data_IF_419111328926
#
_entry.id   IF_419111328926
#
_cell.length_a   1.000
_cell.length_b   1.000
_cell.length_c   1.000
_cell.angle_alpha   90.00
_cell.angle_beta   90.00
_cell.angle_gamma   90.00
#
_symmetry.space_group_name_H-M   'P 1'
#
loop_
_entity.id
_entity.type
_entity.pdbx_description
1 polymer ?
#
# COMPACT_ATOMS: atom_id res chain seq x y z
N UNK A 1 -19.10 53.87 15.00
CA UNK A 1 -18.52 54.56 15.46
C UNK A 1 -16.96 54.16 14.90
N UNK A 2 -16.26 55.02 14.54
CA UNK A 2 -14.85 55.58 14.27
C UNK A 2 -13.75 54.63 13.87
N UNK A 3 -13.55 54.49 12.72
CA UNK A 3 -13.01 55.13 11.73
C UNK A 3 -11.04 54.93 12.28
N UNK A 4 -10.17 54.21 11.62
CA UNK A 4 -9.03 55.14 10.87
C UNK A 4 -8.42 54.36 9.95
N UNK A 5 -8.47 55.11 8.71
CA UNK A 5 -7.42 54.92 7.38
C UNK A 5 -6.60 55.85 7.97
N UNK A 6 -4.92 54.97 7.56
CA UNK A 6 -3.84 55.61 6.94
C UNK A 6 -3.17 55.31 5.45
N UNK A 7 -3.07 55.63 4.37
CA UNK A 7 -2.05 55.52 3.40
C UNK A 7 -1.06 55.67 3.34
N UNK A 8 0.25 55.10 3.26
CA UNK A 8 1.58 55.51 3.03
C UNK A 8 1.69 55.17 1.64
N UNK A 9 2.44 56.13 1.01
CA UNK A 9 2.89 55.80 -0.48
C UNK A 9 4.48 55.82 -0.54
N UNK A 10 4.86 55.18 -1.47
CA UNK A 10 6.31 55.97 -2.50
C UNK A 10 7.25 54.66 -1.89
N UNK A 11 8.45 54.32 -2.70
CA UNK A 11 9.00 54.76 -3.87
C UNK A 11 9.15 54.08 -4.78
N UNK A 12 9.31 54.17 -6.27
CA UNK A 12 9.57 53.62 -7.44
C UNK A 12 11.43 53.28 -7.06
N UNK A 13 12.26 52.60 -7.24
CA UNK A 13 13.37 53.06 -7.59
C UNK A 13 13.91 51.57 -9.09
N UNK A 14 14.02 52.25 -9.99
CA UNK A 14 14.18 51.74 -11.83
C UNK A 14 15.59 51.88 -11.56
N UNK A 15 16.46 50.40 -11.56
CA UNK A 15 17.58 50.43 -12.23
C UNK A 15 17.72 49.25 -13.50
N UNK A 16 18.46 50.34 -14.23
CA UNK A 16 18.94 49.57 -15.75
C UNK A 16 20.32 48.81 -15.58
N UNK A 17 20.24 48.37 -16.26
CA UNK A 17 22.16 47.68 -16.70
C UNK A 17 21.35 46.65 -17.37
N UNK A 18 21.83 46.75 -18.74
CA UNK A 18 22.60 46.34 -19.77
C UNK A 18 22.97 44.88 -20.06
N UNK A 19 22.87 43.97 -20.97
CA UNK A 19 23.04 43.18 -21.58
C UNK A 19 24.68 42.36 -21.67
N UNK A 20 24.10 41.23 -21.38
CA UNK A 20 25.08 40.11 -22.08
C UNK A 20 24.52 39.06 -23.24
N UNK A 21 25.00 38.31 -23.98
CA UNK A 21 24.58 38.29 -25.20
C UNK A 21 23.93 36.55 -25.05
N UNK A 22 23.26 36.57 -25.92
CA UNK A 22 22.27 34.98 -26.21
C UNK A 22 23.58 33.96 -26.50
N UNK A 23 23.67 32.74 -25.33
CA UNK A 23 23.58 31.41 -25.62
C UNK A 23 22.82 30.79 -26.60
N UNK A 24 23.38 30.10 -27.61
CA UNK A 24 22.07 29.08 -28.53
C UNK A 24 21.96 28.51 -27.56
N UNK A 25 20.27 27.98 -27.71
CA UNK A 25 19.24 26.98 -27.22
C UNK A 25 20.28 25.64 -27.42
N UNK A 26 20.61 24.94 -26.19
CA UNK A 26 20.72 23.47 -25.89
C UNK A 26 19.66 22.58 -26.91
N UNK A 27 20.20 21.73 -27.41
CA UNK A 27 19.07 20.85 -27.73
C UNK A 27 18.65 20.17 -26.68
N UNK A 28 17.66 19.42 -27.02
CA UNK A 28 16.62 18.57 -25.71
C UNK A 28 17.84 17.43 -25.66
N UNK A 29 18.38 17.47 -24.31
CA UNK A 29 18.43 15.73 -23.86
C UNK A 29 17.81 14.69 -23.61
N UNK A 30 17.79 13.84 -24.63
CA UNK A 30 17.48 12.74 -25.00
C UNK A 30 17.31 12.11 -23.60
N UNK A 31 16.09 11.62 -23.18
CA UNK A 31 16.10 11.20 -21.89
C UNK A 31 16.95 9.93 -21.83
N UNK A 32 17.76 9.94 -20.82
CA UNK A 32 18.82 8.37 -20.72
C UNK A 32 17.66 6.67 -20.59
N UNK A 33 18.11 6.27 -20.62
CA UNK A 33 17.41 4.70 -20.69
C UNK A 33 17.60 4.28 -19.60
N UNK A 34 16.15 4.47 -19.02
CA UNK A 34 16.01 4.24 -17.61
C UNK A 34 16.17 2.91 -17.08
N UNK A 35 17.25 2.49 -16.39
CA UNK A 35 18.15 1.58 -16.00
C UNK A 35 16.80 0.54 -15.51
N UNK A 36 16.91 -0.50 -16.47
CA UNK A 36 15.57 -1.64 -16.33
C UNK A 36 16.08 -1.60 -14.48
N UNK A 37 14.57 -1.74 -13.89
CA UNK A 37 14.88 -1.99 -12.43
C UNK A 37 15.20 -3.45 -12.49
N UNK A 38 15.76 -4.76 -11.52
CA UNK A 38 16.44 -5.80 -11.61
C UNK A 38 14.76 -6.34 -11.33
N UNK A 39 14.87 -7.37 -12.30
CA UNK A 39 13.93 -8.31 -11.73
C UNK A 39 14.02 -8.90 -10.72
N UNK A 40 12.59 -8.99 -9.84
CA UNK A 40 13.26 -9.93 -8.66
C UNK A 40 13.00 -11.02 -8.86
N UNK A 41 14.42 -12.30 -9.19
CA UNK A 41 14.30 -13.35 -9.29
C UNK A 41 15.07 -13.40 -7.70
N UNK A 42 14.19 -13.48 -6.99
CA UNK A 42 13.97 -14.40 -5.80
C UNK A 42 13.00 -15.49 -5.16
N UNK A 43 13.61 -16.86 -5.92
CA UNK A 43 13.07 -18.06 -5.48
C UNK A 43 12.97 -17.87 -3.68
N UNK A 44 11.82 -17.77 -3.86
CA UNK A 44 11.39 -18.04 -1.83
C UNK A 44 11.58 -19.13 -1.79
N UNK A 45 12.94 -19.25 -0.22
CA UNK A 45 12.92 -20.52 -0.57
C UNK A 45 12.20 -21.66 -0.21
N UNK A 46 12.07 -22.40 -0.38
CA UNK A 46 10.71 -23.51 -0.57
C UNK A 46 11.27 -24.08 0.93
N UNK A 47 10.39 -23.69 1.50
CA UNK A 47 10.31 -24.32 2.93
C UNK A 47 9.38 -25.45 3.09
N UNK A 48 10.42 -26.60 3.28
CA UNK A 48 9.93 -27.95 2.63
C UNK A 48 8.47 -28.32 2.63
N UNK A 49 7.31 -28.17 2.26
CA UNK A 49 6.16 -28.65 2.10
C UNK A 49 5.71 -29.16 1.13
N UNK A 50 5.88 -30.20 0.85
CA UNK A 50 5.30 -30.78 -0.09
C UNK A 50 3.53 -30.33 -0.72
N UNK A 51 3.91 -30.72 -2.18
CA UNK A 51 2.47 -29.86 -2.66
C UNK A 51 1.61 -30.89 -1.91
N UNK A 52 0.81 -30.09 -1.17
CA UNK A 52 -0.26 -30.74 -1.03
C UNK A 52 -0.65 -30.57 1.06
N UNK A 53 0.46 -30.65 1.04
CA UNK A 53 0.80 -30.55 3.17
C UNK A 53 0.01 -29.50 3.43
N UNK A 54 0.51 -28.18 2.96
CA UNK A 54 -0.32 -26.83 3.56
C UNK A 54 -1.84 -26.79 3.88
N UNK A 55 -2.02 -26.71 4.73
CA UNK A 55 -3.46 -26.24 5.34
C UNK A 55 -3.84 -25.55 6.25
N UNK A 56 -3.78 -24.20 6.00
CA UNK A 56 -3.53 -22.68 7.25
C UNK A 56 -4.73 -23.48 8.57
N UNK A 57 -5.77 -23.81 7.92
CA UNK A 57 -6.97 -23.98 8.40
C UNK A 57 -6.83 -25.33 9.93
N UNK A 58 -5.63 -26.33 9.37
CA UNK A 58 -5.39 -27.35 10.65
C UNK A 58 -4.26 -26.85 11.56
N UNK A 59 -3.64 -25.48 10.87
CA UNK A 59 -2.44 -25.11 11.68
C UNK A 59 -2.60 -24.80 12.99
N UNK A 60 -1.41 -25.46 14.45
CA UNK A 60 -2.11 -24.71 15.48
C UNK A 60 -1.58 -23.01 15.24
N UNK A 61 -2.06 -22.32 16.74
CA UNK A 61 -1.77 -20.97 16.26
C UNK A 61 -0.24 -20.62 16.32
N UNK A 62 0.45 -21.63 16.93
CA UNK A 62 2.20 -21.10 16.87
C UNK A 62 2.51 -21.52 15.39
N UNK A 63 2.29 -22.58 14.91
CA UNK A 63 2.89 -23.20 13.09
C UNK A 63 2.44 -21.92 12.62
N UNK A 64 0.92 -21.19 12.46
CA UNK A 64 0.19 -19.98 11.67
C UNK A 64 1.23 -18.70 11.84
N UNK A 65 1.92 -18.36 13.68
CA UNK A 65 2.48 -17.26 14.18
C UNK A 65 4.03 -17.48 13.46
N UNK A 66 4.82 -18.07 13.27
CA UNK A 66 5.93 -18.96 12.79
C UNK A 66 6.16 -18.55 11.31
N UNK A 67 4.76 -19.34 10.76
CA UNK A 67 4.68 -18.92 8.97
C UNK A 67 4.47 -17.69 8.63
N UNK A 68 3.90 -17.05 9.54
CA UNK A 68 3.38 -15.38 9.49
C UNK A 68 4.39 -14.33 9.30
N UNK A 69 5.56 -15.05 10.30
CA UNK A 69 6.74 -14.37 10.85
C UNK A 69 8.15 -14.60 10.04
N UNK A 70 7.71 -15.85 9.24
CA UNK A 70 9.26 -16.56 8.42
C UNK A 70 9.01 -16.65 7.09
N UNK A 71 7.53 -16.37 6.15
CA UNK A 71 6.95 -16.39 5.31
C UNK A 71 6.07 -15.37 4.55
N UNK A 72 4.99 -15.39 5.35
CA UNK A 72 4.33 -13.91 4.89
C UNK A 72 4.92 -12.51 5.08
N UNK A 73 5.31 -12.39 6.16
CA UNK A 73 5.85 -11.15 7.04
C UNK A 73 6.88 -10.42 6.33
N UNK A 74 7.80 -11.17 5.87
CA UNK A 74 8.71 -10.62 4.33
C UNK A 74 8.43 -10.30 3.53
N UNK A 75 7.60 -11.58 2.60
CA UNK A 75 7.35 -11.16 1.49
C UNK A 75 6.18 -10.21 1.13
N UNK A 76 5.55 -9.52 2.54
CA UNK A 76 4.51 -8.46 2.23
C UNK A 76 4.97 -7.39 2.51
N UNK A 77 6.03 -6.99 3.24
CA UNK A 77 7.18 -6.36 3.34
C UNK A 77 7.69 -5.65 2.09
N UNK A 78 8.31 -6.39 1.20
CA UNK A 78 8.60 -6.12 0.06
C UNK A 78 7.68 -6.05 -0.96
N UNK A 79 6.59 -6.33 -0.75
CA UNK A 79 5.59 -5.50 -1.72
C UNK A 79 4.58 -3.93 -1.42
N UNK A 80 4.78 -4.03 0.23
CA UNK A 80 4.65 -2.74 0.67
C UNK A 80 5.33 -1.76 0.54
N UNK A 81 6.80 -1.93 0.67
CA UNK A 81 8.05 -1.15 0.77
C UNK A 81 8.39 -0.67 -0.87
N UNK A 82 7.75 -1.65 -1.72
CA UNK A 82 7.83 -1.30 -3.70
C UNK A 82 6.57 -0.51 -3.61
N UNK A 83 5.88 -0.28 -3.06
CA UNK A 83 4.40 0.61 -3.14
C UNK A 83 5.18 2.14 -2.95
N UNK A 84 5.54 1.80 -0.94
CA UNK A 84 5.79 3.18 -0.51
C UNK A 84 6.91 3.01 0.47
N UNK A 85 7.92 2.95 0.20
CA UNK A 85 9.17 2.71 0.72
C UNK A 85 9.71 3.44 1.86
N UNK A 86 9.26 4.70 2.11
CA UNK A 86 9.25 5.85 3.26
C UNK A 86 8.18 5.45 4.21
N UNK A 87 6.96 5.51 3.68
CA UNK A 87 5.76 4.52 4.76
C UNK A 87 5.96 3.55 5.23
N UNK A 88 6.57 2.19 4.64
CA UNK A 88 6.17 1.23 4.71
C UNK A 88 7.86 0.51 5.80
N UNK A 89 8.91 1.05 5.60
CA UNK A 89 10.33 0.90 5.70
C UNK A 89 10.12 0.33 7.47
N UNK A 90 9.53 0.53 8.13
CA UNK A 90 9.66 -0.08 9.22
C UNK A 90 8.31 -0.78 9.70
N UNK A 91 7.54 -1.75 8.50
CA UNK A 91 6.52 -2.44 8.38
C UNK A 91 6.52 -3.10 9.63
N UNK A 92 5.51 -4.07 10.39
CA UNK A 92 5.36 -4.36 11.68
C UNK A 92 4.12 -5.28 11.21
N UNK A 93 3.91 -6.37 12.52
CA UNK A 93 2.86 -7.24 12.52
C UNK A 93 1.49 -6.37 12.35
N UNK A 94 1.50 -5.04 13.31
CA UNK A 94 0.56 -4.42 13.77
C UNK A 94 0.07 -3.55 12.75
N UNK A 95 0.63 -3.29 11.20
CA UNK A 95 0.09 -2.93 10.06
C UNK A 95 -0.79 -3.61 9.40
N UNK A 96 -0.96 -4.69 9.81
CA UNK A 96 -1.82 -5.92 9.27
C UNK A 96 -3.04 -5.99 10.22
N UNK A 97 -2.52 -6.59 11.60
CA UNK A 97 -3.35 -6.89 12.71
C UNK A 97 -3.69 -5.58 13.64
N UNK A 98 -2.88 -4.55 13.45
CA UNK A 98 -3.61 -3.46 14.56
C UNK A 98 -2.61 -3.44 15.84
N UNK A 99 -3.37 -2.45 16.84
CA UNK A 99 -2.81 -2.38 18.05
C UNK A 99 -2.93 -3.74 18.98
N UNK A 100 -3.92 -4.25 18.97
CA UNK A 100 -3.99 -5.74 19.49
C UNK A 100 -2.84 -6.71 19.04
N UNK A 101 -2.20 -7.14 18.21
CA UNK A 101 -0.61 -7.80 17.59
C UNK A 101 0.45 -7.26 18.92
N UNK A 102 0.54 -6.43 19.58
CA UNK A 102 1.35 -5.98 20.62
C UNK A 102 1.01 -6.96 21.67
N UNK A 103 -0.15 -7.65 21.95
CA UNK A 103 -0.62 -8.43 23.12
C UNK A 103 -0.64 -9.75 22.83
N UNK A 104 -0.18 -10.15 21.24
CA UNK A 104 -0.14 -11.47 20.72
C UNK A 104 -1.79 -11.52 20.34
N UNK A 105 -2.61 -10.67 20.15
CA UNK A 105 -3.85 -11.04 19.50
C UNK A 105 -3.79 -11.02 18.16
N UNK A 106 -3.99 -11.44 17.24
CA UNK A 106 -4.23 -11.58 15.51
C UNK A 106 -5.20 -11.96 15.28
N UNK A 107 -6.51 -11.52 15.79
CA UNK A 107 -7.56 -11.65 14.75
C UNK A 107 -7.60 -10.23 14.03
N UNK A 108 -8.35 -11.62 13.14
CA UNK A 108 -8.58 -10.76 11.99
C UNK A 108 -10.30 -11.26 11.24
N UNK A 109 -11.09 -10.43 10.74
CA UNK A 109 -10.59 -9.44 10.52
C UNK A 109 -10.26 -8.38 11.29
N UNK A 110 -9.35 -6.88 11.30
CA UNK A 110 -8.76 -6.33 11.62
C UNK A 110 -10.09 -5.12 11.70
N UNK A 111 -10.54 -4.45 12.88
CA UNK A 111 -11.19 -3.38 12.72
C UNK A 111 -10.75 -2.31 12.65
N UNK A 112 -9.44 -2.06 12.51
CA UNK A 112 -8.66 -0.61 12.50
C UNK A 112 -8.21 -0.47 11.54
N UNK A 113 -8.60 -1.48 10.42
CA UNK A 113 -8.28 -1.14 9.25
C UNK A 113 -9.65 -0.77 8.13
N UNK A 114 -9.36 0.50 7.88
CA UNK A 114 -10.98 0.99 6.53
C UNK A 114 -11.80 0.23 6.37
N UNK A 115 -12.79 0.47 6.99
CA UNK A 115 -13.90 -0.75 6.76
C UNK A 115 -14.41 -0.84 5.08
N UNK A 116 -14.68 -1.67 4.77
CA UNK A 116 -15.91 -2.10 3.80
C UNK A 116 -17.32 -0.97 3.50
N UNK A 117 -17.88 -0.85 2.60
CA UNK A 117 -18.98 -0.56 2.52
C UNK A 117 -20.19 -1.59 2.73
N UNK A 118 -20.67 -1.07 3.92
CA UNK A 118 -21.97 -2.51 4.00
C UNK A 118 -22.91 -2.67 2.82
N UNK A 119 -22.85 -2.04 1.66
CA UNK A 119 -23.31 -2.14 0.48
C UNK A 119 -22.25 -2.68 -0.72
N UNK A 120 -22.22 -3.28 -0.98
CA UNK A 120 -20.71 -3.55 -2.22
C UNK A 120 -21.50 -2.92 -3.36
N UNK A 121 -22.60 -2.74 -3.42
CA UNK A 121 -22.57 -1.93 -4.93
C UNK A 121 -22.08 -0.54 -5.00
N UNK A 122 -21.72 0.02 -3.41
CA UNK A 122 -20.94 1.63 -3.18
C UNK A 122 -19.49 1.23 -3.34
N UNK A 123 -19.02 -0.04 -3.25
CA UNK A 123 -17.49 -0.24 -3.41
C UNK A 123 -17.21 0.86 -4.42
N UNK A 124 -16.80 1.06 -5.47
CA UNK A 124 -16.50 2.08 -6.54
C UNK A 124 -16.45 3.36 -6.01
N UNK A 125 -17.74 4.04 -5.93
CA UNK A 125 -17.58 5.07 -4.77
C UNK A 125 -16.91 4.95 -3.67
N UNK A 126 -16.51 4.19 -2.22
CA UNK A 126 -16.00 3.85 -1.69
C UNK A 126 -14.58 3.99 -2.22
N UNK A 127 -13.73 3.59 -2.95
CA UNK A 127 -12.56 2.74 -3.28
C UNK A 127 -12.12 4.19 -4.15
N UNK A 128 -12.88 5.17 -4.46
CA UNK A 128 -12.51 6.39 -5.12
C UNK A 128 -12.30 7.38 -4.24
N UNK A 129 -12.25 7.67 -2.79
CA UNK A 129 -11.19 7.99 -1.86
C UNK A 129 -10.07 7.89 -1.88
N UNK A 130 -9.49 6.97 -2.23
CA UNK A 130 -7.97 6.18 -2.14
C UNK A 130 -7.48 5.20 -3.70
N UNK A 131 -8.02 6.04 -4.58
CA UNK A 131 -7.68 5.07 -5.77
C UNK A 131 -6.25 4.39 -5.68
N UNK A 132 -5.29 4.87 -5.53
CA UNK A 132 -4.10 4.43 -5.62
C UNK A 132 -3.88 2.79 -4.68
N UNK A 133 -4.16 3.23 -3.23
CA UNK A 133 -4.25 2.30 -2.12
C UNK A 133 -5.18 1.12 -2.75
N UNK A 134 -6.48 1.74 -3.55
CA UNK A 134 -7.30 0.57 -3.56
C UNK A 134 -7.00 -0.19 -4.46
N UNK A 135 -6.55 0.13 -5.66
CA UNK A 135 -5.49 -0.73 -6.66
C UNK A 135 -4.46 -1.20 -6.04
N UNK A 136 -3.50 -0.85 -5.24
CA UNK A 136 -2.51 -1.54 -4.86
C UNK A 136 -2.95 -2.68 -4.04
N UNK A 137 -4.08 -2.11 -3.08
CA UNK A 137 -5.09 -4.14 -2.58
C UNK A 137 -5.36 -4.96 -3.17
N UNK A 138 -5.85 -4.28 -4.54
CA UNK A 138 -6.63 -5.43 -5.27
C UNK A 138 -5.29 -6.08 -6.58
N UNK A 139 -4.25 -5.25 -7.06
CA UNK A 139 -3.38 -5.79 -7.79
C UNK A 139 -1.81 -6.67 -7.33
N UNK A 140 -1.69 -6.27 -5.76
CA UNK A 140 -0.86 -6.94 -5.27
C UNK A 140 -0.98 -7.56 -4.04
N UNK A 141 -1.35 -6.99 -2.94
CA UNK A 141 -1.93 -7.12 -2.00
C UNK A 141 -2.85 -8.54 -1.70
N UNK A 142 -3.93 -8.33 -2.03
CA UNK A 142 -4.99 -9.73 -2.06
C UNK A 142 -3.97 -10.70 -2.54
N UNK A 143 -4.44 -10.83 -4.08
CA UNK A 143 -3.57 -11.82 -5.26
C UNK A 143 -2.10 -12.83 -4.36
N UNK A 144 -1.36 -11.63 -3.74
CA UNK A 144 0.13 -12.29 -3.04
C UNK A 144 -0.38 -12.95 -1.64
N UNK A 145 -1.61 -13.01 -0.83
CA UNK A 145 -1.34 -12.87 -0.21
C UNK A 145 -2.34 -14.24 -0.26
N UNK A 146 -3.65 -14.07 -0.95
CA UNK A 146 -4.15 -15.38 -1.32
C UNK A 146 -2.96 -16.60 -1.97
N UNK A 147 -2.26 -16.25 -2.65
CA UNK A 147 -0.97 -17.06 -2.99
C UNK A 147 -0.33 -17.57 -1.56
N UNK A 148 0.04 -16.53 -1.01
CA UNK A 148 0.67 -16.99 0.35
C UNK A 148 0.09 -18.21 1.62
N UNK A 149 -0.89 -17.65 1.41
CA UNK A 149 -1.95 -18.85 1.90
C UNK A 149 -2.24 -19.87 1.23
N UNK A 150 -1.91 -20.02 0.29
CA UNK A 150 -2.29 -21.58 -0.73
C UNK A 150 -4.00 -21.18 -0.77
N UNK A 151 -4.31 -20.22 -0.81
CA UNK A 151 -5.99 -20.35 -1.10
C UNK A 151 -5.96 -19.79 -2.44
N UNK A 152 -7.52 -20.15 -3.33
CA UNK A 152 -7.71 -19.33 -4.44
C UNK A 152 -7.86 -17.84 -3.93
N UNK A 153 -7.72 -16.67 -5.36
CA UNK A 153 -8.46 -15.51 -5.33
C UNK A 153 -10.39 -15.90 -5.00
N UNK A 154 -10.55 -14.22 -4.26
CA UNK A 154 -11.98 -14.23 -4.16
C UNK A 154 -12.80 -14.21 -5.19
N UNK A 155 -13.66 -15.16 -5.60
CA UNK A 155 -14.94 -15.19 -6.74
C UNK A 155 -15.93 -15.34 -6.48
N UNK A 156 -16.37 -13.67 -7.44
CA UNK A 156 -17.67 -13.54 -6.72
C UNK A 156 -18.59 -14.61 -6.82
N UNK A 157 -18.99 -15.32 -8.13
CA UNK A 157 -19.54 -16.47 -8.94
C UNK A 157 -19.71 -17.59 -7.67
N UNK A 158 -18.73 -17.84 -7.16
CA UNK A 158 -18.69 -19.12 -5.61
C UNK A 158 -18.48 -18.46 -4.49
N UNK A 159 -18.55 -17.49 -4.61
CA UNK A 159 -18.23 -16.73 -3.30
C UNK A 159 -17.58 -16.88 -2.11
N UNK A 160 -16.40 -18.12 -2.49
CA UNK A 160 -15.26 -18.56 -1.89
C UNK A 160 -13.93 -17.72 -1.98
N UNK A 161 -12.81 -17.88 -1.31
CA UNK A 161 -11.38 -17.87 -1.60
C UNK A 161 -11.21 -16.46 -0.45
N UNK A 162 -10.04 -16.36 -0.83
CA UNK A 162 -9.15 -14.91 -0.16
C UNK A 162 -9.76 -13.92 -0.68
N UNK A 163 -10.23 -12.75 0.00
CA UNK A 163 -10.70 -11.79 -0.04
C UNK A 163 -10.74 -10.50 0.54
N UNK A 164 -11.50 -9.29 0.03
CA UNK A 164 -11.16 -8.19 0.99
C UNK A 164 -11.54 -8.45 2.55
N UNK A 165 -12.66 -9.21 2.57
CA UNK A 165 -13.60 -9.47 4.17
C UNK A 165 -12.61 -10.26 5.30
N UNK A 166 -11.37 -10.86 4.78
CA UNK A 166 -10.73 -11.70 5.05
C UNK A 166 -9.83 -10.65 6.04
N UNK A 167 -9.60 -9.41 5.84
CA UNK A 167 -8.66 -8.39 6.50
C UNK A 167 -8.94 -7.07 6.70
N UNK A 168 -10.64 -6.65 6.26
CA UNK A 168 -11.35 -6.04 6.55
C UNK A 168 -12.91 -6.64 7.25
N UNK A 169 -12.78 -5.60 8.02
CA UNK A 169 -14.69 -5.29 8.66
C UNK A 169 -15.60 -4.80 7.63
N UNK A 170 -16.44 -5.02 7.50
CA UNK A 170 -17.53 -4.48 6.93
C UNK A 170 -18.43 -3.29 8.14
N UNK A 171 -18.50 -2.13 6.99
CA UNK A 171 -19.41 -0.93 8.35
C UNK A 171 -20.84 -2.18 8.53
N UNK A 172 -21.57 -1.44 9.85
CA UNK A 172 -22.62 -2.02 9.75
C UNK A 172 -23.74 -0.94 9.10
N UNK A 173 -24.73 -1.48 8.85
CA UNK A 173 -25.93 -0.86 8.49
C UNK A 173 -26.30 0.30 9.05
#
# INVERSE_FOLDING_TARGET
MKHTLVPALLALAVSSCAGSPSAPPAAPAEPAPSAAAPAPSAEAPAAGAEPGAFNWDKMTKEERGKYMKEVVMPKMKEVFVAFDAKKYADMKCNTCHGSAAATGAFTMPNPELPQLPADMSKFKEWASKKPEMTKFMLEHVKPEMAKLLHEPEYSPETKTGFGCGECHTTATK
#
